data_IF_416214890479
#
_entry.id   IF_416214890479
#
_cell.length_a   1.000
_cell.length_b   1.000
_cell.length_c   1.000
_cell.angle_alpha   90.00
_cell.angle_beta   90.00
_cell.angle_gamma   90.00
#
_symmetry.space_group_name_H-M   'P 1'
#
loop_
_entity.id
_entity.type
_entity.pdbx_description
1 polymer ?
#
# COMPACT_ATOMS: atom_id res chain seq x y z
N UNK A 1 -1.63 -18.99 -28.70
CA UNK A 1 -1.55 -17.88 -27.78
C UNK A 1 0.17 -17.46 -27.60
N UNK A 2 0.60 -16.92 -28.18
CA UNK A 2 2.17 -16.72 -27.00
C UNK A 2 1.95 -15.67 -26.43
N UNK A 3 2.37 -16.11 -24.94
CA UNK A 3 2.40 -15.56 -23.99
C UNK A 3 3.64 -14.77 -24.36
N UNK A 4 3.18 -13.61 -24.15
CA UNK A 4 4.04 -12.38 -24.58
C UNK A 4 4.91 -12.31 -23.01
N UNK A 5 6.25 -12.69 -23.24
CA UNK A 5 6.58 -12.94 -21.80
C UNK A 5 7.23 -11.43 -21.45
N UNK A 6 6.22 -10.64 -20.91
CA UNK A 6 6.64 -9.02 -20.57
C UNK A 6 8.05 -9.25 -19.84
N UNK A 7 9.28 -8.32 -20.58
CA UNK A 7 10.34 -8.59 -19.73
C UNK A 7 10.08 -8.72 -18.34
N UNK A 8 11.13 -8.81 -17.15
CA UNK A 8 10.98 -8.84 -15.92
C UNK A 8 11.35 -6.98 -15.78
N UNK A 9 10.22 -6.04 -15.19
CA UNK A 9 10.40 -5.28 -15.00
C UNK A 9 12.15 -4.86 -14.36
N UNK A 10 12.89 -3.82 -14.98
CA UNK A 10 13.92 -3.54 -14.20
C UNK A 10 13.92 -3.70 -12.44
N UNK A 11 14.59 -3.91 -11.63
CA UNK A 11 14.58 -4.34 -10.44
C UNK A 11 14.79 -2.60 -9.93
N UNK A 12 15.31 -1.65 -10.51
CA UNK A 12 15.65 -0.52 -10.57
C UNK A 12 15.00 0.74 -11.59
N UNK A 13 13.82 0.14 -11.85
CA UNK A 13 12.84 0.76 -12.70
C UNK A 13 12.34 2.04 -11.23
N UNK A 14 12.35 3.12 -11.63
CA UNK A 14 11.88 3.97 -10.90
C UNK A 14 10.17 4.05 -9.78
N UNK A 15 9.41 3.52 -11.28
CA UNK A 15 8.13 3.03 -11.39
C UNK A 15 8.01 1.71 -10.53
N UNK A 16 8.59 0.85 -11.08
CA UNK A 16 8.49 -0.25 -10.03
C UNK A 16 9.33 0.16 -8.26
N UNK A 17 9.91 0.65 -8.41
CA UNK A 17 10.33 0.78 -6.59
C UNK A 17 9.26 1.98 -6.18
N UNK A 18 8.43 2.46 -7.21
CA UNK A 18 7.76 3.49 -6.02
C UNK A 18 6.39 2.75 -6.03
N UNK A 19 5.92 1.71 -6.74
CA UNK A 19 4.82 0.60 -6.81
C UNK A 19 5.08 -0.18 -5.61
N UNK A 20 6.44 -0.67 -5.67
CA UNK A 20 7.08 -1.51 -4.61
C UNK A 20 6.94 -1.05 -2.97
N UNK A 21 7.53 0.40 -2.74
CA UNK A 21 7.53 0.88 -1.97
C UNK A 21 5.69 0.95 -1.34
N UNK A 22 5.00 1.80 -2.17
CA UNK A 22 3.59 1.94 -1.67
C UNK A 22 2.98 0.35 -1.27
N UNK A 23 3.08 -0.49 -1.84
CA UNK A 23 2.74 -2.22 -1.84
C UNK A 23 3.33 -2.55 -0.10
N UNK A 24 4.65 -2.14 -0.14
CA UNK A 24 4.87 -2.41 1.08
C UNK A 24 4.34 -1.30 2.12
N UNK A 25 3.93 -0.24 1.96
CA UNK A 25 3.69 0.57 3.47
C UNK A 25 2.15 0.12 3.47
N UNK A 26 1.30 0.24 2.56
CA UNK A 26 0.23 -0.45 2.81
C UNK A 26 0.51 -1.71 3.51
N UNK A 27 0.84 -3.03 2.86
CA UNK A 27 1.07 -3.79 4.01
C UNK A 27 1.37 -3.67 5.28
N UNK A 28 2.47 -3.08 5.44
CA UNK A 28 2.84 -2.84 6.78
C UNK A 28 1.91 -1.96 7.55
N UNK A 29 0.69 -1.20 7.35
CA UNK A 29 -0.68 -0.45 7.84
C UNK A 29 -1.47 -1.88 7.83
N UNK A 30 -1.87 -2.52 7.04
CA UNK A 30 -2.80 -3.76 7.52
C UNK A 30 -2.46 -4.64 8.26
N UNK A 31 -1.14 -5.08 8.58
CA UNK A 31 -0.82 -5.52 9.56
C UNK A 31 -0.81 -5.43 10.64
N UNK A 32 -0.88 -3.45 10.86
CA UNK A 32 -1.10 -3.25 11.99
C UNK A 32 -2.44 -3.03 12.41
N UNK A 33 -3.02 -2.86 11.39
CA UNK A 33 -4.60 -3.08 12.09
C UNK A 33 -5.09 -4.56 12.00
N UNK A 34 -4.52 -5.41 12.30
CA UNK A 34 -5.09 -7.15 12.20
C UNK A 34 -5.32 -7.59 11.41
N UNK A 35 -4.97 -7.07 10.03
CA UNK A 35 -5.64 -7.68 8.84
C UNK A 35 -4.65 -8.46 7.95
N UNK A 36 -5.24 -9.39 7.43
CA UNK A 36 -4.16 -10.42 6.39
C UNK A 36 -3.90 -9.68 5.33
N UNK A 37 -3.02 -9.99 4.43
CA UNK A 37 -2.03 -9.55 2.85
C UNK A 37 -2.29 -10.94 2.68
N UNK A 38 -2.13 -10.18 1.17
CA UNK A 38 -2.27 -11.84 -0.28
C UNK A 38 -1.41 -12.41 0.24
N UNK A 39 0.04 -12.18 0.64
CA UNK A 39 1.31 -13.10 1.08
C UNK A 39 0.92 -14.18 2.22
N UNK A 40 -0.03 -14.17 3.15
CA UNK A 40 -0.66 -14.64 4.13
C UNK A 40 -1.50 -15.86 3.38
N UNK A 41 -1.71 -15.57 2.45
CA UNK A 41 -2.46 -17.10 1.68
C UNK A 41 -1.68 -17.74 0.46
N UNK A 42 -1.92 -18.94 0.05
CA UNK A 42 -1.42 -19.23 -1.03
C UNK A 42 -1.88 -18.89 -2.07
N UNK A 43 -1.48 -18.71 -3.41
CA UNK A 43 -1.55 -17.64 -4.43
C UNK A 43 -2.68 -18.85 -5.20
N UNK A 44 -4.28 -17.72 -5.87
CA UNK A 44 -4.95 -18.62 -6.08
C UNK A 44 -6.31 -19.36 -5.43
N UNK A 45 -6.14 -19.71 -4.19
CA UNK A 45 -7.53 -19.78 -3.67
C UNK A 45 -8.39 -18.45 -3.26
N UNK A 46 -9.70 -18.87 -2.86
CA UNK A 46 -10.67 -18.17 -2.76
C UNK A 46 -10.61 -17.30 -1.54
N UNK A 47 -9.43 -17.07 -0.34
CA UNK A 47 -9.15 -16.47 0.45
C UNK A 47 -8.38 -15.39 0.09
N UNK A 48 -7.47 -15.80 -0.67
CA UNK A 48 -6.29 -15.17 -1.40
C UNK A 48 -6.91 -14.07 -2.58
N UNK A 49 -7.82 -14.84 -3.25
CA UNK A 49 -8.72 -13.44 -4.22
C UNK A 49 -9.43 -12.60 -3.68
N UNK A 50 -10.31 -12.73 -2.24
CA UNK A 50 -10.93 -11.96 -1.45
C UNK A 50 -9.76 -10.95 -0.78
N UNK A 51 -8.82 -11.39 -0.61
CA UNK A 51 -7.75 -10.86 0.34
C UNK A 51 -6.92 -9.27 -0.78
N UNK A 52 -6.96 -10.17 -1.94
CA UNK A 52 -6.07 -9.76 -3.33
C UNK A 52 -7.53 -8.30 -3.07
N UNK A 53 -8.38 -8.44 -3.50
CA UNK A 53 -9.38 -6.97 -3.96
C UNK A 53 -9.31 -6.16 -2.52
N UNK A 54 -9.54 -6.74 -1.54
CA UNK A 54 -9.11 -5.83 -0.61
C UNK A 54 -7.94 -4.76 -0.17
N UNK A 55 -6.87 -5.53 -0.87
CA UNK A 55 -5.75 -5.37 -0.42
C UNK A 55 -5.84 -3.66 -2.42
N UNK A 56 -6.11 -4.14 -2.89
CA UNK A 56 -5.84 -3.05 -4.44
C UNK A 56 -7.17 -2.04 -3.09
N UNK A 57 -8.05 -2.36 -2.89
CA UNK A 57 -9.10 -1.44 -2.34
C UNK A 57 -8.50 0.12 -1.43
N UNK A 58 -7.18 -0.65 -0.49
CA UNK A 58 -6.47 -0.27 0.02
C UNK A 58 -5.42 0.83 -0.45
N UNK A 59 -4.97 0.26 -1.57
CA UNK A 59 -3.92 0.88 -2.80
C UNK A 59 -4.06 2.32 -3.13
N UNK A 60 -6.12 1.61 -3.65
CA UNK A 60 -6.67 2.84 -4.10
C UNK A 60 -6.50 3.73 -3.88
N UNK A 61 -7.12 3.88 -2.20
CA UNK A 61 -7.05 4.79 -1.26
C UNK A 61 -6.09 5.36 -1.25
N UNK A 62 -4.84 4.71 -1.14
CA UNK A 62 -3.68 5.15 -0.79
C UNK A 62 -3.17 6.18 -1.76
N UNK A 63 -3.56 5.72 -2.91
CA UNK A 63 -2.99 6.86 -4.20
C UNK A 63 -4.24 7.61 -4.16
N UNK A 64 -5.77 8.06 -4.12
CA UNK A 64 -6.53 8.69 -4.34
C UNK A 64 -6.69 9.66 -2.88
N UNK A 65 -6.05 9.24 -2.09
CA UNK A 65 -6.54 9.96 -0.88
C UNK A 65 -5.64 11.06 -1.09
N UNK A 66 -6.06 12.88 -1.44
CA UNK A 66 -5.44 13.82 -0.65
C UNK A 66 -4.72 13.80 0.75
N UNK A 67 -3.97 13.99 1.23
CA UNK A 67 -3.45 14.74 2.48
C UNK A 67 -4.96 14.66 3.24
N UNK A 68 -5.77 14.26 4.03
CA UNK A 68 -6.52 15.11 4.79
C UNK A 68 -5.63 14.97 6.08
N UNK A 69 -4.54 15.47 6.43
CA UNK A 69 -3.69 16.05 7.45
C UNK A 69 -4.75 17.15 8.02
N UNK A 70 -5.09 16.95 8.97
CA UNK A 70 -5.33 18.34 10.06
C UNK A 70 -4.23 18.76 10.28
N UNK A 71 -3.95 19.81 9.78
CA UNK A 71 -2.79 20.53 10.33
C UNK A 71 -2.44 20.21 11.80
N UNK A 72 -1.96 19.24 12.23
CA UNK A 72 -1.23 18.98 13.73
C UNK A 72 -0.81 21.18 13.88
N UNK A 73 -1.78 21.86 14.17
CA UNK A 73 -1.56 23.38 14.80
C UNK A 73 -1.01 22.57 16.17
N UNK A 74 0.22 22.52 16.19
CA UNK A 74 1.29 22.38 17.51
C UNK A 74 0.83 23.91 18.16
N UNK A 75 0.13 24.07 18.60
CA UNK A 75 -0.38 25.46 19.25
C UNK A 75 0.77 25.05 20.22
N UNK A 76 2.52 26.06 19.64
CA UNK A 76 3.27 26.61 21.12
C UNK A 76 2.82 27.24 21.92
N UNK A 77 2.12 26.65 22.84
CA UNK A 77 2.22 27.40 24.31
C UNK A 77 2.92 28.37 24.93
N UNK A 78 3.07 29.41 24.12
CA UNK A 78 4.19 30.54 24.69
C UNK A 78 3.66 31.11 26.12
N UNK A 79 4.39 30.16 27.05
CA UNK A 79 4.21 29.92 28.29
C UNK A 79 4.85 31.54 28.71
N UNK A 80 3.96 32.47 28.86
CA UNK A 80 4.24 33.54 29.60
C UNK A 80 5.51 33.82 30.89
N UNK A 81 6.63 34.31 30.29
CA UNK A 81 6.92 35.46 31.58
C UNK A 81 6.86 36.95 31.39
#
# INVERSE_FOLDING_TARGET
>A
MDHEITPPADPNDPTFLRARALSLSVGAIRKAQGKKCPGDFPVGTIEWHAVVEEFANDVLKAMLSEPDLPILEFKRDNARK
#
